data_IF_687725087455
#
_entry.id   IF_687725087455
#
_cell.length_a   1.000
_cell.length_b   1.000
_cell.length_c   1.000
_cell.angle_alpha   90.00
_cell.angle_beta   90.00
_cell.angle_gamma   90.00
#
_symmetry.space_group_name_H-M   'P 1'
#
loop_
_entity.id
_entity.type
_entity.pdbx_description
1 polymer ?
#
# COMPACT_ATOMS: atom_id res chain seq x y z
N UNK A 1 -24.77 -33.68 3.86
CA UNK A 1 -25.16 -31.44 3.10
C UNK A 1 -23.43 -31.06 4.07
N UNK A 2 -22.84 -30.88 4.26
CA UNK A 2 -21.95 -30.07 4.23
C UNK A 2 -21.92 -28.97 5.40
N UNK A 3 -22.32 -28.68 5.93
CA UNK A 3 -23.21 -28.23 7.40
C UNK A 3 -22.86 -28.33 8.71
N UNK A 4 -22.32 -27.74 9.43
CA UNK A 4 -22.21 -27.60 11.02
C UNK A 4 -22.59 -26.44 11.48
N UNK A 5 -23.13 -26.83 12.85
CA UNK A 5 -22.81 -25.76 13.58
C UNK A 5 -22.01 -25.57 14.81
N UNK A 6 -21.77 -24.36 15.03
CA UNK A 6 -20.66 -24.39 16.17
C UNK A 6 -21.75 -24.43 17.53
N UNK A 7 -20.13 -24.42 18.62
CA UNK A 7 -21.04 -23.80 19.96
C UNK A 7 -21.93 -22.43 20.38
N UNK A 8 -21.13 -21.53 19.23
CA UNK A 8 -22.11 -20.08 19.50
C UNK A 8 -23.43 -20.21 18.23
N UNK A 9 -24.04 -21.54 17.81
CA UNK A 9 -25.88 -21.38 17.12
C UNK A 9 -24.61 -21.14 15.84
N UNK A 10 -23.69 -20.72 15.45
CA UNK A 10 -23.32 -20.16 14.11
C UNK A 10 -23.57 -21.88 13.32
N UNK A 11 -24.15 -21.65 11.46
CA UNK A 11 -23.98 -22.52 10.65
C UNK A 11 -22.97 -22.29 9.90
N UNK A 12 -22.33 -23.43 9.73
CA UNK A 12 -20.71 -23.49 8.95
C UNK A 12 -21.02 -24.31 7.83
N UNK A 13 -20.17 -24.15 6.67
CA UNK A 13 -20.28 -25.31 5.67
C UNK A 13 -20.45 -24.99 4.49
N UNK A 14 -20.41 -25.56 3.00
CA UNK A 14 -21.04 -25.50 1.51
C UNK A 14 -22.07 -26.30 1.08
N UNK A 15 -23.35 -25.80 0.81
CA UNK A 15 -23.88 -26.42 0.35
C UNK A 15 -23.68 -26.73 -1.32
N UNK A 16 -23.61 -27.88 -2.16
CA UNK A 16 -23.43 -28.01 -3.44
C UNK A 16 -24.37 -27.39 -4.64
N UNK A 17 -25.38 -27.99 -3.75
CA UNK A 17 -27.22 -27.76 -4.77
C UNK A 17 -27.71 -26.72 -4.52
N UNK A 18 -28.43 -26.30 -5.49
CA UNK A 18 -29.88 -24.73 -5.41
C UNK A 18 -30.54 -25.76 -5.03
N UNK A 19 -31.49 -25.22 -4.04
CA UNK A 19 -32.54 -25.37 -3.85
C UNK A 19 -32.82 -24.80 -2.27
N UNK A 20 -34.22 -25.39 -1.78
CA UNK A 20 -34.64 -24.79 -0.53
C UNK A 20 -34.11 -26.14 0.63
N UNK A 21 -33.61 -25.91 1.45
CA UNK A 21 -33.60 -27.08 3.10
C UNK A 21 -33.65 -26.77 4.00
N UNK A 22 -34.56 -27.80 4.53
CA UNK A 22 -34.92 -27.27 6.24
C UNK A 22 -34.37 -28.17 6.72
N UNK A 23 -33.82 -27.40 7.61
CA UNK A 23 -32.61 -27.69 8.78
C UNK A 23 -33.43 -28.05 10.18
N UNK A 24 -33.22 -28.86 10.97
CA UNK A 24 -33.91 -29.11 12.19
C UNK A 24 -32.40 -28.95 12.91
N UNK A 25 -32.14 -28.10 13.79
CA UNK A 25 -31.21 -28.13 14.85
C UNK A 25 -31.78 -28.65 16.15
N UNK A 26 -30.86 -29.05 16.81
CA UNK A 26 -31.81 -29.66 18.44
C UNK A 26 -30.46 -29.11 19.08
N UNK A 27 -31.05 -28.10 20.02
CA UNK A 27 -30.24 -27.83 21.35
C UNK A 27 -30.56 -28.42 22.16
N UNK A 28 -29.11 -28.65 23.24
CA UNK A 28 -29.60 -29.81 24.49
C UNK A 28 -28.77 -28.62 25.45
N UNK A 29 -29.00 -28.81 26.71
CA UNK A 29 -28.20 -28.35 27.66
C UNK A 29 -27.13 -29.22 28.22
N UNK A 30 -26.28 -28.61 28.43
CA UNK A 30 -24.76 -29.19 28.49
C UNK A 30 -25.04 -29.65 30.01
N UNK A 31 -25.65 -29.15 30.91
CA UNK A 31 -25.55 -29.63 32.56
C UNK A 31 -26.86 -30.41 32.80
N UNK A 32 -28.17 -30.68 31.73
CA UNK A 32 -28.91 -31.71 31.45
C UNK A 32 -29.63 -32.42 30.47
N UNK A 33 -29.06 -33.06 29.84
CA UNK A 33 -29.38 -33.81 28.74
C UNK A 33 -30.64 -33.98 28.23
N UNK A 34 -31.80 -34.32 28.98
CA UNK A 34 -33.12 -34.51 29.30
C UNK A 34 -33.52 -33.00 28.53
N UNK A 35 -33.33 -31.88 28.68
CA UNK A 35 -33.46 -30.82 28.24
C UNK A 35 -33.16 -30.55 26.96
N UNK A 36 -34.12 -30.24 26.15
CA UNK A 36 -33.80 -30.23 24.25
C UNK A 36 -34.75 -29.18 23.87
N UNK A 37 -34.38 -28.57 23.11
CA UNK A 37 -35.28 -27.86 22.14
C UNK A 37 -35.07 -28.19 20.37
N UNK A 38 -35.86 -28.10 19.25
CA UNK A 38 -35.46 -27.91 17.94
C UNK A 38 -35.76 -26.61 17.65
N UNK A 39 -35.40 -26.39 16.98
CA UNK A 39 -35.15 -25.40 16.01
C UNK A 39 -35.22 -25.68 14.41
N UNK A 40 -36.45 -25.00 13.70
CA UNK A 40 -36.99 -25.56 12.26
C UNK A 40 -35.71 -24.22 11.78
N UNK A 41 -34.59 -24.56 10.72
CA UNK A 41 -34.17 -23.38 9.99
C UNK A 41 -34.46 -23.51 8.46
N UNK A 42 -34.60 -22.69 7.89
CA UNK A 42 -34.91 -22.74 6.21
C UNK A 42 -33.29 -21.99 5.52
N UNK A 43 -33.01 -22.49 4.84
CA UNK A 43 -31.91 -22.35 3.89
C UNK A 43 -32.23 -22.33 2.27
N UNK A 44 -31.69 -21.53 1.66
CA UNK A 44 -32.05 -21.10 0.09
C UNK A 44 -30.64 -21.17 -0.40
N UNK A 45 -29.86 -21.90 -0.78
CA UNK A 45 -29.58 -22.55 -1.90
C UNK A 45 -29.50 -21.47 -2.61
N UNK A 46 -28.26 -20.45 -3.34
CA UNK A 46 -28.33 -20.48 -4.45
C UNK A 46 -27.39 -20.80 -5.59
N UNK A 47 -27.65 -20.86 -6.81
CA UNK A 47 -26.20 -21.17 -7.12
C UNK A 47 -25.58 -19.96 -7.42
N UNK A 48 -24.20 -19.48 -7.39
CA UNK A 48 -23.26 -18.38 -7.57
C UNK A 48 -23.24 -18.23 -8.95
N UNK A 49 -23.18 -16.98 -9.56
CA UNK A 49 -22.96 -16.39 -10.87
C UNK A 49 -22.16 -15.05 -10.99
N UNK A 50 -20.59 -15.81 -11.96
CA UNK A 50 -19.49 -15.28 -11.67
C UNK A 50 -20.30 -13.62 -12.40
N UNK A 51 -19.05 -12.83 -11.94
CA UNK A 51 -19.34 -11.38 -12.88
C UNK A 51 -17.61 -10.60 -12.90
N UNK A 52 -17.66 -10.44 -13.98
CA UNK A 52 -16.12 -9.92 -14.85
C UNK A 52 -16.82 -8.28 -15.08
N UNK A 53 -15.53 -7.77 -14.95
CA UNK A 53 -15.45 -6.51 -16.11
C UNK A 53 -14.05 -5.67 -15.50
N UNK A 54 -13.83 -4.50 -16.00
CA UNK A 54 -13.47 -3.41 -15.32
C UNK A 54 -13.65 -2.11 -14.32
N UNK A 55 -13.06 -1.36 -13.44
CA UNK A 55 -12.55 -0.42 -12.68
C UNK A 55 -12.00 0.55 -13.88
N UNK A 56 -12.89 1.72 -14.15
CA UNK A 56 -12.31 2.90 -14.57
C UNK A 56 -12.51 4.07 -14.08
N UNK A 57 -11.99 4.89 -14.62
CA UNK A 57 -11.99 6.43 -13.83
C UNK A 57 -12.92 6.68 -15.44
N UNK A 58 -13.52 8.18 -14.71
CA UNK A 58 -14.60 8.95 -15.55
C UNK A 58 -13.86 9.03 -17.27
N UNK A 59 -13.03 9.19 -17.52
CA UNK A 59 -12.11 8.84 -18.56
C UNK A 59 -11.82 7.69 -19.32
N UNK A 60 -12.28 6.63 -18.63
CA UNK A 60 -12.12 5.12 -19.22
C UNK A 60 -11.08 4.51 -19.65
N UNK A 61 -10.00 5.26 -18.61
CA UNK A 61 -8.74 4.61 -18.11
C UNK A 61 -9.45 3.46 -16.94
N UNK A 62 -7.98 2.29 -17.17
CA UNK A 62 -8.66 1.01 -16.17
C UNK A 62 -7.50 1.82 -14.69
N UNK A 63 -8.04 0.95 -14.08
CA UNK A 63 -7.51 1.62 -12.56
C UNK A 63 -6.83 0.48 -11.59
N UNK A 64 -6.06 0.07 -10.95
CA UNK A 64 -5.48 -1.23 -10.49
C UNK A 64 -5.34 -0.72 -9.40
N UNK A 65 -5.67 -2.09 -8.48
CA UNK A 65 -5.33 -1.69 -7.18
C UNK A 65 -6.69 -1.27 -6.08
N UNK A 66 -8.18 -1.04 -7.15
CA UNK A 66 -8.94 -0.98 -6.75
C UNK A 66 -9.87 -1.80 -5.42
N UNK A 67 -10.79 -1.44 -4.53
CA UNK A 67 -11.40 -1.92 -3.71
C UNK A 67 -12.83 -2.17 -4.59
N UNK A 68 -13.43 -3.38 -4.73
CA UNK A 68 -14.71 -3.22 -4.88
C UNK A 68 -15.28 -4.37 -3.88
N UNK A 69 -16.75 -3.94 -3.13
CA UNK A 69 -17.59 -4.69 -2.19
C UNK A 69 -18.77 -4.79 -2.71
N UNK A 70 -19.41 -5.18 -2.80
CA UNK A 70 -20.94 -5.54 -3.09
C UNK A 70 -21.99 -6.13 -1.80
N UNK A 71 -22.71 -5.06 -1.43
CA UNK A 71 -23.25 -5.11 0.08
C UNK A 71 -24.62 -5.48 -0.63
N UNK A 72 -25.64 -6.91 -0.73
CA UNK A 72 -26.73 -7.38 -0.46
C UNK A 72 -27.92 -6.56 -0.24
N UNK A 73 -28.98 -5.87 -0.23
CA UNK A 73 -29.54 -5.20 -0.61
C UNK A 73 -31.31 -5.57 -0.69
N UNK A 74 -30.97 -6.79 -0.76
CA UNK A 74 -32.34 -7.86 -0.75
C UNK A 74 -32.98 -7.70 0.63
N UNK A 75 -34.15 -7.14 1.16
CA UNK A 75 -34.75 -7.27 2.10
C UNK A 75 -35.12 -8.48 2.92
N UNK A 76 -34.83 -9.71 2.78
CA UNK A 76 -34.79 -11.18 3.05
C UNK A 76 -33.55 -11.69 3.84
N UNK A 77 -32.73 -10.60 3.99
CA UNK A 77 -31.12 -10.71 5.12
C UNK A 77 -31.67 -9.87 5.79
N UNK A 78 -31.32 -9.98 7.34
CA UNK A 78 -31.76 -8.92 8.28
C UNK A 78 -30.27 -8.17 8.94
N UNK A 79 -29.25 -9.11 7.93
CA UNK A 79 -27.85 -8.44 8.37
C UNK A 79 -27.17 -7.98 6.98
N UNK A 80 -27.09 -6.57 6.83
CA UNK A 80 -26.12 -6.24 5.64
C UNK A 80 -25.13 -6.39 5.92
N UNK A 81 -24.44 -8.12 6.37
CA UNK A 81 -23.47 -8.43 6.56
C UNK A 81 -22.57 -9.70 5.33
N UNK A 82 -23.36 -9.96 4.65
CA UNK A 82 -22.56 -10.36 3.07
C UNK A 82 -21.63 -9.61 2.20
N UNK A 83 -20.94 -8.74 2.60
CA UNK A 83 -19.99 -8.03 1.56
C UNK A 83 -19.19 -9.14 0.74
N UNK A 84 -19.51 -9.34 -0.43
CA UNK A 84 -17.92 -10.08 -0.56
C UNK A 84 -17.01 -8.70 -1.51
N UNK A 85 -16.14 -9.04 -1.62
CA UNK A 85 -15.26 -7.97 -2.07
C UNK A 85 -13.97 -8.40 -3.22
N UNK A 86 -13.88 -7.87 -4.24
CA UNK A 86 -13.08 -8.26 -5.19
C UNK A 86 -11.71 -7.14 -5.21
N UNK A 87 -10.69 -6.71 -5.36
CA UNK A 87 -9.39 -6.02 -5.57
C UNK A 87 -9.37 -6.10 -7.42
N UNK A 88 -9.87 -4.61 -8.04
CA UNK A 88 -8.58 -4.41 -9.38
C UNK A 88 -7.41 -5.16 -9.86
N UNK A 89 -6.86 -5.83 -10.62
CA UNK A 89 -6.07 -6.50 -11.06
C UNK A 89 -4.91 -4.93 -11.55
N UNK A 90 -3.90 -6.37 -12.12
CA UNK A 90 -2.83 -4.56 -12.65
C UNK A 90 -3.12 -4.00 -14.10
N UNK A 91 -4.23 -4.82 -14.61
CA UNK A 91 -4.93 -4.56 -15.80
C UNK A 91 -5.92 -3.47 -15.86
N UNK A 92 -6.44 -3.42 -14.13
CA UNK A 92 -7.86 -2.75 -13.71
C UNK A 92 -9.12 -3.93 -13.99
N UNK A 93 -9.01 -5.61 -14.54
CA UNK A 93 -9.87 -6.34 -14.51
C UNK A 93 -10.31 -6.36 -13.34
N UNK A 94 -11.12 -7.33 -12.82
CA UNK A 94 -11.38 -7.85 -11.78
C UNK A 94 -12.68 -9.35 -12.19
N UNK A 95 -12.79 -9.87 -11.11
CA UNK A 95 -13.57 -11.20 -10.94
C UNK A 95 -13.99 -11.65 -9.64
N UNK A 96 -15.23 -11.57 -9.76
CA UNK A 96 -16.13 -11.97 -8.25
C UNK A 96 -17.41 -12.89 -8.63
N UNK A 97 -17.43 -14.07 -7.56
CA UNK A 97 -18.67 -14.98 -7.54
C UNK A 97 -19.64 -14.20 -6.65
N UNK A 98 -20.75 -14.41 -6.87
CA UNK A 98 -21.98 -13.29 -6.26
C UNK A 98 -23.41 -14.03 -6.36
N UNK A 99 -24.40 -13.94 -4.91
CA UNK A 99 -25.29 -14.30 -5.64
C UNK A 99 -25.95 -13.60 -6.18
N UNK A 100 -27.18 -14.32 -7.71
CA UNK A 100 -27.96 -13.56 -8.41
C UNK A 100 -28.85 -12.32 -6.92
N UNK A 101 -29.38 -11.01 -7.03
CA UNK A 101 -29.87 -10.19 -6.34
C UNK A 101 -29.32 -8.79 -6.75
N UNK A 102 -29.90 -7.78 -5.99
CA UNK A 102 -29.68 -6.09 -6.03
C UNK A 102 -28.59 -6.06 -4.93
N UNK A 103 -27.68 -5.51 -5.73
CA UNK A 103 -26.40 -4.82 -4.90
C UNK A 103 -26.41 -3.29 -4.61
N UNK A 104 -25.84 -3.30 -3.42
CA UNK A 104 -24.71 -1.74 -3.18
C UNK A 104 -23.19 -1.83 -3.86
N UNK A 105 -22.79 -1.01 -4.38
CA UNK A 105 -21.40 -1.79 -5.14
C UNK A 105 -20.74 -0.47 -4.57
N UNK A 106 -19.78 -0.81 -3.55
CA UNK A 106 -18.76 0.32 -3.32
C UNK A 106 -17.31 -0.06 -3.87
N UNK A 107 -16.97 0.96 -5.09
CA UNK A 107 -15.42 1.23 -5.51
C UNK A 107 -14.70 2.63 -4.68
N UNK A 108 -14.00 1.65 -3.83
CA UNK A 108 -12.86 1.94 -2.78
C UNK A 108 -11.49 2.41 -3.44
N UNK A 109 -10.92 3.62 -3.72
CA UNK A 109 -9.71 4.22 -3.77
C UNK A 109 -8.98 5.33 -2.73
N UNK A 110 -8.14 4.58 -1.98
CA UNK A 110 -7.53 4.78 -0.82
C UNK A 110 -8.86 5.29 0.51
N UNK A 111 -9.18 6.34 0.40
CA UNK A 111 -10.37 7.06 0.85
C UNK A 111 -11.74 7.48 0.20
N UNK A 112 -11.17 7.87 -0.65
CA UNK A 112 -12.34 8.20 -1.77
C UNK A 112 -13.44 6.63 -1.84
N UNK A 113 -14.48 6.79 -1.98
CA UNK A 113 -15.62 5.83 -2.62
C UNK A 113 -16.96 6.44 -3.14
N UNK A 114 -16.81 5.58 -4.41
CA UNK A 114 -18.12 5.49 -5.08
C UNK A 114 -19.35 4.54 -4.77
N UNK A 115 -20.18 5.07 -4.72
CA UNK A 115 -21.57 4.50 -4.16
C UNK A 115 -21.97 4.16 -5.58
N UNK A 116 -22.44 3.08 -6.14
CA UNK A 116 -23.71 2.49 -7.01
C UNK A 116 -24.88 2.02 -6.11
N UNK A 117 -25.61 2.21 -6.43
CA UNK A 117 -26.90 1.70 -6.01
C UNK A 117 -27.95 0.68 -6.87
N UNK A 118 -28.47 -0.18 -6.22
CA UNK A 118 -29.53 -0.64 -7.03
C UNK A 118 -28.90 -1.24 -8.17
N UNK A 119 -27.73 -1.81 -7.94
CA UNK A 119 -27.06 -2.69 -9.21
C UNK A 119 -27.52 -4.55 -9.28
N UNK A 120 -28.33 -4.56 -9.73
CA UNK A 120 -28.77 -6.10 -10.57
C UNK A 120 -28.37 -6.83 -10.44
N UNK A 121 -27.93 -8.42 -10.49
CA UNK A 121 -27.01 -9.21 -11.07
C UNK A 121 -28.06 -10.68 -10.79
N UNK A 122 -28.50 -10.58 -12.07
CA UNK A 122 -29.42 -11.89 -12.45
C UNK A 122 -28.99 -13.10 -12.50
N UNK A 123 -27.44 -13.06 -13.23
CA UNK A 123 -27.12 -14.13 -14.26
C UNK A 123 -25.64 -13.91 -14.08
N UNK A 124 -24.35 -14.81 -14.75
CA UNK A 124 -23.28 -14.62 -14.65
C UNK A 124 -22.66 -13.21 -15.91
N UNK A 125 -22.27 -12.42 -15.98
CA UNK A 125 -21.77 -11.24 -16.89
C UNK A 125 -20.43 -11.24 -16.97
N UNK A 126 -20.13 -10.78 -18.53
CA UNK A 126 -18.47 -10.42 -18.74
C UNK A 126 -18.50 -8.86 -19.39
N UNK A 127 -18.17 -7.99 -18.86
CA UNK A 127 -17.73 -6.67 -19.47
C UNK A 127 -18.53 -5.67 -18.37
N UNK A 128 -19.01 -6.14 -17.05
CA UNK A 128 -19.60 -5.34 -16.34
C UNK A 128 -18.52 -4.49 -15.96
N UNK A 129 -18.61 -3.26 -16.70
CA UNK A 129 -17.79 -2.29 -15.73
C UNK A 129 -18.25 -0.78 -15.13
N UNK A 130 -17.11 -0.74 -13.86
CA UNK A 130 -17.69 0.36 -13.00
C UNK A 130 -17.03 1.40 -13.10
N UNK A 131 -17.59 2.95 -13.10
CA UNK A 131 -16.61 4.22 -13.21
C UNK A 131 -16.47 4.36 -12.13
N UNK A 132 -15.56 4.63 -11.87
CA UNK A 132 -15.03 5.46 -10.31
C UNK A 132 -15.48 7.05 -10.44
N UNK A 133 -15.78 7.73 -9.23
CA UNK A 133 -15.34 9.36 -9.68
C UNK A 133 -14.04 10.00 -9.44
N UNK A 134 -13.04 9.01 -9.34
CA UNK A 134 -11.62 9.63 -9.69
C UNK A 134 -10.99 9.80 -11.19
N UNK A 135 -10.13 10.25 -11.07
CA UNK A 135 -9.21 10.75 -12.76
C UNK A 135 -7.87 9.76 -12.49
N UNK A 136 -7.61 8.90 -13.00
CA UNK A 136 -6.04 8.47 -12.59
C UNK A 136 -5.17 9.54 -13.91
N UNK A 137 -4.23 10.43 -13.02
CA UNK A 137 -3.30 11.31 -13.72
C UNK A 137 -1.80 11.20 -14.20
N UNK A 138 -1.48 10.89 -15.14
CA UNK A 138 0.04 11.32 -15.32
C UNK A 138 0.67 11.90 -14.62
N UNK A 139 1.55 11.87 -13.45
CA UNK A 139 2.32 13.11 -13.34
C UNK A 139 3.69 13.60 -13.87
N UNK A 140 4.05 14.58 -14.62
CA UNK A 140 5.18 15.21 -15.10
C UNK A 140 5.90 15.85 -13.96
N UNK A 141 7.25 15.64 -14.41
CA UNK A 141 7.92 17.04 -13.64
C UNK A 141 8.03 18.12 -14.74
N UNK A 142 8.24 19.24 -13.82
CA UNK A 142 8.36 20.54 -14.05
C UNK A 142 9.97 21.04 -15.38
N UNK A 143 10.97 19.50 -14.75
CA UNK A 143 11.69 19.95 -15.36
C UNK A 143 12.54 18.47 -15.77
N UNK A 144 13.15 18.72 -17.04
CA UNK A 144 13.20 16.93 -17.67
C UNK A 144 14.42 16.57 -17.08
N UNK A 145 15.08 17.31 -16.02
CA UNK A 145 16.15 16.93 -15.05
C UNK A 145 16.02 15.98 -14.16
N UNK A 146 15.07 15.64 -13.49
CA UNK A 146 13.95 14.65 -12.78
C UNK A 146 13.11 13.85 -13.69
N UNK A 147 13.62 12.69 -13.33
CA UNK A 147 12.24 11.58 -12.94
C UNK A 147 10.86 11.53 -11.45
N UNK A 148 9.96 11.19 -12.14
CA UNK A 148 9.13 11.34 -10.70
C UNK A 148 9.03 9.99 -10.15
N UNK A 149 9.86 8.94 -11.38
CA UNK A 149 9.82 7.35 -10.45
C UNK A 149 10.30 7.10 -9.53
N UNK A 150 11.26 8.24 -9.42
CA UNK A 150 12.64 8.24 -8.51
C UNK A 150 11.94 8.62 -6.99
N UNK A 151 10.99 9.07 -6.87
CA UNK A 151 10.34 9.91 -5.62
C UNK A 151 9.39 9.21 -4.41
N UNK A 152 9.27 7.84 -5.41
CA UNK A 152 7.85 7.31 -4.23
C UNK A 152 6.63 7.48 -4.54
N UNK A 153 5.83 7.72 -3.14
CA UNK A 153 4.16 7.91 -2.99
C UNK A 153 4.11 9.12 -2.89
N UNK A 154 2.56 9.62 -3.58
CA UNK A 154 2.32 10.97 -3.43
C UNK A 154 1.40 10.86 -2.12
N UNK A 155 1.45 12.20 -1.45
CA UNK A 155 0.62 12.17 -0.34
C UNK A 155 0.09 13.68 -0.20
N UNK A 156 -1.78 13.51 0.28
CA UNK A 156 -1.75 14.82 0.28
C UNK A 156 -1.27 15.63 1.80
N UNK A 157 -2.00 16.45 2.39
CA UNK A 157 -1.77 17.48 3.60
C UNK A 157 -2.45 16.61 4.52
N UNK A 158 -3.61 16.10 4.50
CA UNK A 158 -3.51 14.92 5.64
C UNK A 158 -2.65 13.44 5.76
N UNK A 159 -1.90 13.52 5.10
CA UNK A 159 -0.64 12.48 4.98
C UNK A 159 -1.13 11.10 4.23
N UNK A 160 -2.39 11.18 3.23
CA UNK A 160 -2.92 10.03 2.61
C UNK A 160 -2.44 10.17 1.28
N UNK A 161 -2.14 8.67 1.22
CA UNK A 161 -1.56 8.46 -0.07
C UNK A 161 -2.57 8.52 -1.05
N UNK A 162 -2.07 9.46 -2.09
CA UNK A 162 -2.78 9.86 -3.30
C UNK A 162 -2.31 9.64 -4.56
N UNK A 163 -1.32 9.03 -4.60
CA UNK A 163 -0.34 7.78 -5.46
C UNK A 163 1.07 7.48 -5.69
N UNK A 164 1.68 6.80 -6.53
CA UNK A 164 2.39 6.20 -6.46
C UNK A 164 3.27 6.30 -8.24
N UNK A 165 4.66 5.76 -8.51
CA UNK A 165 5.11 5.47 -9.80
C UNK A 165 4.52 6.19 -10.77
N UNK A 166 4.59 7.47 -10.48
CA UNK A 166 4.10 8.76 -11.95
C UNK A 166 3.02 9.11 -11.99
N UNK A 167 2.03 8.38 -10.90
CA UNK A 167 0.79 8.41 -11.45
C UNK A 167 0.06 9.20 -9.87
N UNK A 168 -1.13 9.78 -9.71
CA UNK A 168 -1.97 10.28 -8.75
C UNK A 168 -3.65 10.08 -9.07
N UNK A 169 -4.30 9.43 -8.31
CA UNK A 169 -5.75 9.33 -8.05
C UNK A 169 -6.60 10.55 -7.56
N UNK A 170 -6.97 11.26 -8.40
CA UNK A 170 -7.55 12.56 -7.64
C UNK A 170 -9.14 13.00 -8.11
N UNK A 171 -9.88 13.72 -7.13
CA UNK A 171 -11.36 14.17 -7.61
C UNK A 171 -11.37 15.17 -8.28
N UNK A 172 -11.99 14.90 -9.41
CA UNK A 172 -12.14 16.61 -10.42
C UNK A 172 -12.74 17.28 -9.44
N UNK A 173 -12.70 19.11 -9.69
CA UNK A 173 -13.23 19.76 -8.95
C UNK A 173 -12.87 20.31 -7.85
N UNK A 174 -11.84 19.37 -7.26
CA UNK A 174 -11.20 19.56 -5.98
C UNK A 174 -9.53 20.26 -6.38
N UNK A 175 -9.15 20.97 -4.62
CA UNK A 175 -8.03 21.49 -5.25
C UNK A 175 -7.03 20.32 -4.17
N UNK A 176 -5.98 20.09 -4.67
CA UNK A 176 -4.85 19.55 -3.99
C UNK A 176 -3.53 19.93 -4.02
N UNK A 177 -3.17 20.23 -2.94
CA UNK A 177 -1.24 20.42 -2.38
C UNK A 177 -0.52 18.73 -2.52
N UNK A 178 -0.02 17.74 -2.96
CA UNK A 178 0.34 16.90 -2.73
C UNK A 178 2.09 17.06 -3.03
N UNK A 179 2.78 16.02 -1.94
CA UNK A 179 3.89 16.21 -1.87
C UNK A 179 4.36 14.86 -2.12
N UNK A 180 5.83 14.42 -2.05
CA UNK A 180 6.41 13.46 -2.45
C UNK A 180 7.85 13.67 -2.50
N UNK A 181 8.63 12.51 -1.39
CA UNK A 181 10.19 12.84 -1.35
C UNK A 181 10.67 11.24 -1.66
N UNK A 182 12.04 11.07 -1.80
CA UNK A 182 12.77 9.81 -2.36
C UNK A 182 13.92 10.09 -3.02
N UNK A 183 15.11 9.58 -2.44
CA UNK A 183 16.38 9.68 -3.05
C UNK A 183 16.81 10.99 -3.15
N UNK A 184 16.73 11.56 -2.33
CA UNK A 184 17.28 13.24 -2.42
C UNK A 184 16.47 14.05 -3.61
N UNK A 185 15.50 13.96 -3.65
CA UNK A 185 14.37 14.82 -4.78
C UNK A 185 13.27 14.92 -3.64
N UNK A 186 12.76 15.77 -3.91
CA UNK A 186 10.97 16.43 -3.34
C UNK A 186 10.17 16.68 -5.04
N UNK A 187 8.96 15.98 -4.93
CA UNK A 187 8.02 16.98 -5.70
C UNK A 187 6.58 17.75 -4.81
N UNK A 188 6.18 18.67 -5.51
CA UNK A 188 5.02 19.29 -5.17
C UNK A 188 4.34 19.30 -6.54
N UNK A 189 3.08 18.95 -5.98
CA UNK A 189 1.87 18.93 -6.89
C UNK A 189 0.76 20.32 -6.71
N UNK A 190 0.65 21.16 -6.56
CA UNK A 190 -0.71 22.30 -6.87
C UNK A 190 -1.59 22.45 -7.99
N UNK A 191 -2.79 21.90 -7.78
CA UNK A 191 -3.34 21.73 -8.78
C UNK A 191 -4.88 21.69 -8.20
N UNK A 192 -5.98 22.74 -9.05
CA UNK A 192 -7.26 22.09 -9.21
C UNK A 192 -7.61 21.38 -10.22
N UNK A 193 -8.16 20.17 -9.78
CA UNK A 193 -8.32 19.17 -11.03
C UNK A 193 -9.51 19.49 -11.92
N UNK A 194 -9.24 19.71 -13.37
CA UNK A 194 -10.66 19.28 -14.16
C UNK A 194 -11.07 18.35 -14.43
N UNK A 195 -12.19 18.20 -14.87
CA UNK A 195 -12.97 16.53 -15.55
C UNK A 195 -12.10 16.10 -16.58
N UNK A 196 -11.53 16.75 -17.47
CA UNK A 196 -10.86 16.22 -18.79
C UNK A 196 -9.36 16.29 -18.61
N UNK A 197 -8.54 16.51 -17.02
CA UNK A 197 -7.52 16.21 -16.89
C UNK A 197 -6.86 14.97 -17.29
N UNK A 198 -5.76 14.79 -18.30
CA UNK A 198 -5.22 13.77 -17.92
C UNK A 198 -3.87 13.61 -17.46
N UNK A 199 -3.18 14.68 -17.35
CA UNK A 199 -1.61 14.40 -16.29
C UNK A 199 -1.69 15.89 -15.19
N UNK A 200 -0.92 16.20 -14.35
CA UNK A 200 -0.49 17.23 -13.68
C UNK A 200 0.91 17.36 -13.57
N UNK A 201 1.52 18.46 -13.27
CA UNK A 201 2.74 19.08 -12.92
C UNK A 201 3.12 18.95 -11.50
N UNK A 202 4.39 18.31 -11.33
CA UNK A 202 4.91 18.19 -10.18
C UNK A 202 5.99 19.32 -10.42
N UNK A 203 6.07 20.47 -9.38
CA UNK A 203 7.47 20.92 -8.95
C UNK A 203 8.40 20.09 -8.54
N UNK A 204 9.58 19.82 -8.62
CA UNK A 204 10.66 18.89 -8.66
C UNK A 204 11.80 20.10 -7.98
N UNK A 205 12.64 19.48 -7.02
CA UNK A 205 13.61 20.02 -6.38
C UNK A 205 14.58 18.67 -5.78
N UNK A 206 15.62 19.40 -5.36
CA UNK A 206 16.51 18.66 -4.36
C UNK A 206 16.15 18.19 -3.77
N UNK A 207 16.11 17.60 -2.78
CA UNK A 207 16.05 17.19 -1.30
C UNK A 207 17.67 16.57 -0.83
N UNK A 208 18.45 17.17 -0.92
CA UNK A 208 19.63 16.54 -0.11
C UNK A 208 20.22 17.27 1.00
N UNK A 209 20.50 16.61 1.95
CA UNK A 209 21.02 17.20 3.37
C UNK A 209 22.90 17.46 3.31
N UNK A 210 23.27 18.32 3.52
CA UNK A 210 24.77 18.40 3.36
C UNK A 210 25.12 18.30 4.91
N UNK A 211 25.99 17.15 5.20
CA UNK A 211 26.69 16.96 6.63
C UNK A 211 27.93 17.46 6.51
N UNK A 212 28.55 18.35 4.99
CA UNK A 212 29.61 18.18 4.93
C UNK A 212 30.71 17.48 5.53
N UNK A 213 31.84 17.53 6.83
CA UNK A 213 32.94 16.72 6.58
C UNK A 213 32.16 16.56 8.28
N UNK A 214 31.24 16.03 8.61
CA UNK A 214 30.92 15.65 9.75
C UNK A 214 31.06 14.55 10.08
N UNK A 215 32.04 13.68 11.13
CA UNK A 215 32.09 12.63 11.51
C UNK A 215 30.91 12.11 12.19
N UNK A 216 29.37 12.20 12.61
CA UNK A 216 28.29 11.86 12.72
C UNK A 216 27.39 12.44 12.75
N UNK A 217 26.00 12.16 12.52
CA UNK A 217 25.10 12.89 12.32
C UNK A 217 23.79 11.89 12.83
N UNK A 218 22.78 12.46 12.86
CA UNK A 218 21.14 11.35 12.97
C UNK A 218 20.66 11.42 11.74
N UNK A 219 20.92 10.54 11.28
CA UNK A 219 20.12 10.49 9.98
C UNK A 219 18.73 9.80 10.03
N UNK A 220 17.93 10.38 9.47
CA UNK A 220 16.64 9.96 9.28
C UNK A 220 16.00 8.95 8.62
N UNK A 221 15.33 8.19 8.30
CA UNK A 221 14.87 7.19 7.50
C UNK A 221 14.63 8.23 6.18
N UNK A 222 15.05 7.38 5.47
CA UNK A 222 14.99 7.50 3.68
C UNK A 222 15.21 9.01 3.13
N UNK A 223 15.94 9.91 4.05
CA UNK A 223 16.94 11.22 3.83
C UNK A 223 18.40 10.42 3.09
N UNK A 224 18.63 11.53 2.00
CA UNK A 224 19.84 11.42 1.67
C UNK A 224 20.76 12.00 2.51
N UNK A 225 22.11 11.71 2.61
CA UNK A 225 22.78 13.03 3.28
C UNK A 225 24.51 12.69 2.36
N UNK A 226 24.77 14.17 2.13
CA UNK A 226 25.66 14.09 1.13
C UNK A 226 26.98 14.33 1.77
N UNK A 227 27.96 13.62 1.79
CA UNK A 227 29.40 13.81 2.47
C UNK A 227 30.12 13.61 1.16
N UNK A 228 31.69 15.19 1.52
CA UNK A 228 32.26 15.52 0.60
C UNK A 228 33.81 15.15 1.48
N UNK A 229 34.56 13.90 1.40
CA UNK A 229 35.70 13.58 2.13
C UNK A 229 36.83 14.83 1.80
N UNK A 230 37.32 15.18 2.78
CA UNK A 230 38.65 16.12 2.70
C UNK A 230 40.03 15.14 2.06
N UNK A 231 39.98 14.40 2.23
CA UNK A 231 41.46 13.47 2.17
C UNK A 231 40.55 11.93 1.58
N UNK A 232 41.63 11.94 0.60
CA UNK A 232 41.53 10.07 -0.34
C UNK A 232 41.79 9.39 0.83
N UNK A 233 40.93 8.15 0.98
CA UNK A 233 41.19 6.72 1.73
C UNK A 233 39.98 6.25 2.28
N UNK A 234 40.37 4.95 3.08
CA UNK A 234 39.04 4.31 3.66
C UNK A 234 38.24 4.56 4.50
N UNK A 235 37.02 5.29 4.49
CA UNK A 235 36.25 5.35 5.77
C UNK A 235 34.96 4.01 5.73
N UNK A 236 34.46 4.06 6.89
CA UNK A 236 33.90 3.42 7.59
C UNK A 236 32.75 4.13 8.06
N UNK A 237 31.23 3.73 7.50
CA UNK A 237 30.15 4.33 7.50
C UNK A 237 29.27 3.20 8.65
N UNK A 238 28.96 3.77 9.78
CA UNK A 238 28.04 2.72 10.63
C UNK A 238 27.57 3.44 11.70
N UNK A 239 25.91 2.42 11.93
CA UNK A 239 25.26 3.17 12.85
C UNK A 239 25.53 2.45 14.07
N UNK A 240 25.03 3.62 15.53
CA UNK A 240 24.74 3.20 16.67
C UNK A 240 23.27 3.37 16.87
N UNK A 241 21.96 2.36 16.98
CA UNK A 241 21.24 2.73 16.88
C UNK A 241 20.23 1.23 18.09
N UNK A 242 19.10 1.81 18.32
CA UNK A 242 17.99 0.73 19.45
C UNK A 242 17.29 0.29 18.58
N UNK A 243 17.21 0.23 17.02
CA UNK A 243 16.39 -0.48 16.15
C UNK A 243 17.11 -1.25 15.24
N UNK A 244 16.52 -1.41 14.01
CA UNK A 244 17.07 -2.40 12.86
C UNK A 244 17.44 -1.09 11.83
N UNK A 245 18.42 -0.20 11.48
CA UNK A 245 18.70 0.37 10.33
C UNK A 245 19.62 -0.37 9.19
N UNK A 246 18.90 -0.20 8.08
CA UNK A 246 19.39 -0.61 6.65
C UNK A 246 20.54 -0.03 6.20
N UNK A 247 21.75 0.32 6.17
CA UNK A 247 22.86 1.26 5.74
C UNK A 247 22.94 1.47 4.07
N UNK A 248 22.27 2.22 3.32
CA UNK A 248 23.17 2.66 2.01
C UNK A 248 24.01 3.35 1.44
N UNK A 249 24.95 3.39 0.77
CA UNK A 249 26.37 4.24 0.33
C UNK A 249 26.08 4.54 -1.48
N UNK A 250 26.09 5.25 -1.80
CA UNK A 250 26.02 5.86 -3.09
C UNK A 250 27.05 6.84 -3.87
N UNK A 251 27.68 6.61 -5.17
CA UNK A 251 28.39 7.65 -5.37
C UNK A 251 27.26 9.17 -5.92
N UNK A 252 28.39 10.03 -6.84
CA UNK A 252 27.97 11.48 -7.39
C UNK A 252 26.86 11.14 -7.89
N UNK A 253 26.57 9.82 -8.68
CA UNK A 253 25.45 10.13 -10.06
C UNK A 253 24.55 9.01 -8.65
N UNK A 254 24.45 8.91 -8.24
CA UNK A 254 23.44 8.34 -7.32
C UNK A 254 23.11 6.33 -7.27
N UNK A 255 24.54 5.92 -8.24
CA UNK A 255 25.09 4.47 -7.92
C UNK A 255 25.14 3.87 -6.88
N UNK A 256 24.63 2.57 -6.72
CA UNK A 256 24.49 2.23 -5.24
C UNK A 256 25.94 1.38 -5.20
N UNK A 257 26.66 2.15 -4.19
CA UNK A 257 28.37 1.21 -4.18
C UNK A 257 28.57 0.23 -2.71
N UNK A 258 27.48 0.63 -2.16
CA UNK A 258 27.26 -0.33 -1.07
C UNK A 258 25.80 -0.52 -0.32
N UNK A 259 25.20 -1.84 -0.06
CA UNK A 259 23.60 -2.13 0.86
C UNK A 259 24.38 -2.51 1.88
N UNK A 260 24.16 -2.29 2.75
CA UNK A 260 24.24 -2.77 4.38
C UNK A 260 23.32 -3.46 5.41
N UNK A 261 23.11 -4.62 6.11
CA UNK A 261 21.77 -4.68 7.26
C UNK A 261 22.81 -5.15 8.43
N UNK A 262 22.91 -5.89 8.67
CA UNK A 262 23.25 -6.49 10.39
C UNK A 262 24.93 -7.06 10.18
N UNK A 263 25.27 -5.94 10.74
CA UNK A 263 27.19 -6.21 10.78
C UNK A 263 27.23 -5.62 12.04
N UNK A 264 28.02 -6.82 12.83
CA UNK A 264 28.53 -6.43 13.99
C UNK A 264 29.46 -5.63 14.04
N UNK A 265 29.62 -4.53 14.71
CA UNK A 265 31.04 -3.64 15.28
C UNK A 265 30.89 -3.26 16.96
N UNK A 266 31.62 -3.19 17.16
CA UNK A 266 32.51 -3.35 18.61
C UNK A 266 32.18 -2.34 19.48
N UNK A 267 31.82 -0.85 18.61
CA UNK A 267 31.28 0.24 19.48
C UNK A 267 29.77 0.54 19.79
N UNK A 268 28.96 -1.00 19.62
CA UNK A 268 27.66 -1.21 19.13
C UNK A 268 27.22 -2.38 20.04
N UNK A 269 25.93 -2.39 21.21
CA UNK A 269 25.90 -3.48 21.66
C UNK A 269 24.73 -4.27 20.60
N UNK A 270 23.80 -3.11 19.87
CA UNK A 270 22.98 -3.91 18.85
C UNK A 270 23.27 -4.66 17.75
N UNK A 271 23.58 -5.79 17.92
CA UNK A 271 23.92 -6.66 16.64
C UNK A 271 22.72 -6.01 14.72
N UNK A 272 21.98 -5.51 15.37
CA UNK A 272 20.77 -5.11 14.04
C UNK A 272 21.93 -4.03 13.54
N UNK A 273 22.47 -3.32 13.84
CA UNK A 273 23.28 -2.18 13.52
C UNK A 273 24.17 -1.97 11.84
N UNK A 274 24.04 -1.63 11.06
CA UNK A 274 24.91 -1.64 10.23
C UNK A 274 26.36 -1.14 9.89
N UNK A 275 27.32 -1.74 8.98
CA UNK A 275 28.63 -1.00 8.81
C UNK A 275 29.33 -1.76 7.85
N UNK A 276 29.68 -0.79 6.95
CA UNK A 276 29.97 -0.58 5.76
C UNK A 276 31.46 -0.16 5.39
N UNK A 277 32.31 -0.07 4.79
CA UNK A 277 33.94 0.42 4.22
C UNK A 277 33.74 0.85 2.85
N UNK A 278 34.38 1.72 2.88
CA UNK A 278 34.60 2.23 0.67
C UNK A 278 35.68 2.95 0.89
N UNK A 279 36.09 3.22 -0.61
CA UNK A 279 37.71 4.06 -0.70
C UNK A 279 37.15 4.93 -1.19
N UNK A 280 36.79 5.71 -0.41
CA UNK A 280 36.64 7.27 -1.18
C UNK A 280 37.60 8.47 -1.50
N UNK A 281 37.35 8.81 -2.17
CA UNK A 281 38.24 9.85 -3.13
C UNK A 281 38.11 11.21 -2.65
N UNK A 282 38.77 12.33 -1.87
CA UNK A 282 38.88 13.80 -2.03
C UNK A 282 37.86 14.10 -2.71
N UNK A 283 37.17 15.19 -2.55
CA UNK A 283 36.78 16.31 -2.83
C UNK A 283 35.84 15.53 -4.13
N UNK A 284 35.28 14.21 -3.87
CA UNK A 284 34.19 13.42 -4.29
C UNK A 284 33.18 13.59 -3.61
N UNK A 285 31.91 13.35 -4.36
CA UNK A 285 30.29 13.52 -3.18
C UNK A 285 29.95 12.07 -2.82
N UNK A 286 29.40 11.63 -1.79
CA UNK A 286 28.82 10.57 -1.58
C UNK A 286 27.55 10.15 -1.30
N UNK A 287 26.48 9.77 -1.21
CA UNK A 287 25.67 9.93 -0.71
C UNK A 287 25.10 8.58 0.42
N UNK A 288 24.76 8.83 1.52
CA UNK A 288 24.20 8.32 2.71
C UNK A 288 22.70 8.36 3.01
N UNK A 289 22.31 7.12 3.51
CA UNK A 289 20.97 6.83 3.41
C UNK A 289 20.56 5.77 4.53
N UNK A 290 19.59 5.83 5.05
CA UNK A 290 19.17 4.55 5.96
C UNK A 290 17.73 4.41 5.93
N UNK A 291 17.41 3.14 6.00
CA UNK A 291 16.05 2.51 5.34
C UNK A 291 15.54 1.49 7.11
N UNK A 292 14.29 1.61 6.77
CA UNK A 292 13.72 0.56 8.05
C UNK A 292 13.34 1.94 9.49
N UNK A 293 14.82 2.10 10.08
CA UNK A 293 14.78 2.64 11.17
C UNK A 293 15.86 4.16 10.71
N UNK A 294 15.37 5.33 11.61
CA UNK A 294 16.10 6.59 11.68
C UNK A 294 17.28 6.25 13.00
N UNK A 295 18.48 6.61 12.31
CA UNK A 295 19.88 6.13 13.43
C UNK A 295 21.07 7.22 13.48
N UNK A 296 21.52 7.14 14.66
CA UNK A 296 22.88 8.07 14.97
C UNK A 296 23.71 7.18 13.23
N UNK A 297 24.01 8.48 12.93
CA UNK A 297 25.50 7.30 11.70
C UNK A 297 26.47 8.19 12.05
N UNK A 298 27.61 7.18 11.69
CA UNK A 298 29.29 7.96 12.17
C UNK A 298 30.17 7.37 10.95
N UNK A 299 31.00 8.37 10.76
CA UNK A 299 31.84 8.02 9.55
C UNK A 299 33.19 7.86 10.10
N UNK A 300 34.14 7.68 9.90
CA UNK A 300 35.48 7.28 10.70
C UNK A 300 36.38 6.91 9.67
N UNK A 301 37.43 7.08 9.86
CA UNK A 301 38.50 6.62 9.01
C UNK A 301 39.34 5.03 10.02
N UNK A 302 39.07 4.97 11.41
CA UNK A 302 39.23 4.33 11.68
C UNK A 302 38.00 3.00 11.60
N UNK A 303 38.60 1.41 11.90
CA UNK A 303 38.15 0.58 11.81
C UNK A 303 37.16 0.18 12.66
N UNK A 304 35.94 0.20 13.19
CA UNK A 304 34.65 -0.02 14.45
C UNK A 304 34.66 -1.21 14.34
N UNK A 305 35.27 -2.48 13.65
CA UNK A 305 35.42 -3.84 14.78
C UNK A 305 37.11 -4.22 14.61
N UNK A 306 37.97 -3.31 14.81
CA UNK A 306 39.15 -3.48 15.34
C UNK A 306 38.86 -3.80 16.72
N UNK A 307 38.27 -4.62 17.29
CA UNK A 307 39.07 -5.36 18.61
C UNK A 307 40.55 -5.23 18.40
N UNK A 308 40.92 -5.17 19.73
CA UNK A 308 42.01 -5.22 20.46
C UNK A 308 42.63 -6.87 20.31
#
# INVERSE_FOLDING_TARGET
YGLSVDITGRVTGKIYQEGTYNLKVKITDDNDTKISTTVNCEINAKKAIKVEGYVKDINGNNLNGVSIKFYNQDKATPYKLAWNGATSRNDGSYSMDLFPGTYEVVISIRDDSTYLYNQKFDKSETGRNFVSDVLKLTVNPDNAKYSVDDIGAWYDEYDRQCGTNGYVYLVPGTSYTLKAKGMGKRGVITAKVDRKAVSVTAKMSEDVIEIGDKTSFYAEKEELYKFVPKTTGTYYFYSISTGDPYGYLYDENRKELAAVDDVNHDLSTNKNDFCMSYKCVAGKAYYISVSRYSSNVYISKTNPKSGN
#
